data_IF_244938294135
#
_entry.id   IF_244938294135
#
_cell.length_a   1.000
_cell.length_b   1.000
_cell.length_c   1.000
_cell.angle_alpha   90.00
_cell.angle_beta   90.00
_cell.angle_gamma   90.00
#
_symmetry.space_group_name_H-M   'P 1'
#
loop_
_entity.id
_entity.type
_entity.pdbx_description
1 polymer ?
#
# COMPACT_ATOMS: atom_id res chain seq x y z
N UNK A 1 18.54 43.38 -13.77
CA UNK A 1 17.23 43.46 -13.07
C UNK A 1 16.56 41.71 -12.70
N UNK A 2 16.02 42.09 -12.01
CA UNK A 2 15.19 40.74 -11.19
C UNK A 2 14.30 40.36 -11.59
N UNK A 3 14.19 39.22 -12.21
CA UNK A 3 13.32 38.17 -12.01
C UNK A 3 13.63 36.88 -11.55
N UNK A 4 13.86 36.54 -10.24
CA UNK A 4 13.66 35.81 -9.75
C UNK A 4 12.02 34.84 -9.54
N UNK A 5 11.72 33.89 -10.37
CA UNK A 5 10.55 33.47 -10.57
C UNK A 5 10.32 32.54 -9.30
N UNK A 6 9.32 32.48 -8.64
CA UNK A 6 8.83 32.57 -7.37
C UNK A 6 9.15 30.80 -7.46
N UNK A 7 10.26 30.71 -5.58
CA UNK A 7 10.26 29.68 -4.79
C UNK A 7 8.69 29.60 -4.29
N UNK A 8 7.97 28.33 -5.12
CA UNK A 8 6.75 27.70 -4.09
C UNK A 8 6.84 26.88 -3.52
N UNK A 9 6.87 27.30 -2.12
CA UNK A 9 6.46 26.49 -1.49
C UNK A 9 5.65 25.84 -0.99
N UNK A 10 5.60 24.39 -1.33
CA UNK A 10 4.34 24.28 -1.05
C UNK A 10 4.38 22.85 -1.67
N UNK A 11 4.42 21.26 -1.27
CA UNK A 11 4.65 20.31 -1.62
C UNK A 11 5.29 18.84 -0.88
N UNK A 12 5.62 18.88 0.20
CA UNK A 12 6.22 17.62 1.11
C UNK A 12 5.07 16.26 0.66
N UNK A 13 3.35 16.97 0.66
CA UNK A 13 2.21 15.45 0.54
C UNK A 13 2.67 15.63 -0.50
N UNK A 14 2.30 16.52 -1.87
CA UNK A 14 2.55 16.21 -3.04
C UNK A 14 3.41 15.31 -3.24
N UNK A 15 4.90 15.07 -2.80
CA UNK A 15 5.73 14.66 -3.25
C UNK A 15 5.59 13.00 -2.14
N UNK A 16 5.24 13.20 -1.02
CA UNK A 16 4.95 12.14 -0.47
C UNK A 16 3.92 10.84 -1.11
N UNK A 17 3.07 11.91 -1.54
CA UNK A 17 1.73 10.95 -2.59
C UNK A 17 2.84 10.44 -4.20
N UNK A 18 3.14 11.23 -4.47
CA UNK A 18 4.31 10.71 -5.72
C UNK A 18 5.36 9.85 -5.15
N UNK A 19 5.54 9.78 -3.96
CA UNK A 19 6.47 8.59 -3.62
C UNK A 19 5.38 7.31 -3.03
N UNK A 20 4.35 7.49 -2.94
CA UNK A 20 3.57 6.36 -2.60
C UNK A 20 3.32 5.74 -4.21
N UNK A 21 3.17 6.31 -5.42
CA UNK A 21 3.23 6.13 -6.88
C UNK A 21 4.27 5.60 -7.56
N UNK A 22 5.47 6.05 -7.41
CA UNK A 22 6.58 6.61 -8.28
C UNK A 22 7.88 6.08 -7.52
N UNK A 23 7.51 5.26 -6.27
CA UNK A 23 9.41 4.90 -5.82
C UNK A 23 9.34 3.41 -6.35
N UNK A 24 9.99 3.14 -6.63
CA UNK A 24 10.55 1.42 -6.36
C UNK A 24 10.60 0.64 -5.14
N UNK A 25 9.17 0.57 -4.40
CA UNK A 25 9.07 -0.05 -3.50
C UNK A 25 9.08 -1.45 -3.34
N UNK A 26 8.90 -2.08 -4.30
CA UNK A 26 9.37 -3.52 -4.93
C UNK A 26 10.68 -4.05 -5.24
N UNK A 27 11.72 -3.09 -4.88
CA UNK A 27 13.28 -3.41 -5.72
C UNK A 27 13.60 -4.56 -5.09
N UNK A 28 12.94 -5.43 -4.50
CA UNK A 28 13.51 -6.81 -3.22
C UNK A 28 12.64 -7.92 -3.46
N UNK A 29 13.13 -8.30 -4.17
CA UNK A 29 12.35 -10.21 -4.30
C UNK A 29 11.17 -10.43 -5.16
N UNK A 30 10.63 -10.61 -5.71
CA UNK A 30 9.58 -11.22 -6.29
C UNK A 30 8.78 -10.05 -7.52
N UNK A 31 8.38 -10.95 -8.34
CA UNK A 31 6.84 -10.21 -8.80
C UNK A 31 5.97 -9.57 -7.78
N UNK A 32 5.33 -8.56 -7.74
CA UNK A 32 4.47 -8.39 -6.88
C UNK A 32 3.64 -8.75 -7.32
N UNK A 33 2.73 -9.79 -6.01
CA UNK A 33 1.33 -10.52 -5.87
C UNK A 33 0.41 -9.93 -5.39
N UNK A 34 -0.49 -10.39 -5.61
CA UNK A 34 -2.05 -9.43 -5.21
C UNK A 34 -2.11 -10.28 -3.64
N UNK A 35 -2.69 -9.65 -3.00
CA UNK A 35 -2.92 -10.21 -1.52
C UNK A 35 -3.52 -11.11 -1.22
N UNK A 36 -4.40 -11.80 -1.98
CA UNK A 36 -5.24 -12.74 -2.11
C UNK A 36 -4.83 -14.18 -1.94
N UNK A 37 -3.29 -13.75 -2.61
CA UNK A 37 -2.58 -15.26 -3.41
C UNK A 37 -1.17 -15.60 -2.14
N UNK A 38 -1.46 -14.80 -1.01
CA UNK A 38 -0.31 -14.75 -0.91
C UNK A 38 -0.32 -15.17 0.71
N UNK A 39 0.42 -16.06 1.49
CA UNK A 39 0.65 -16.29 3.20
C UNK A 39 1.51 -16.36 3.59
N UNK A 40 1.04 -15.80 4.78
CA UNK A 40 2.77 -15.58 5.74
C UNK A 40 2.09 -14.28 5.74
N UNK A 41 4.30 -13.73 6.12
CA UNK A 41 4.56 -12.27 6.29
C UNK A 41 5.01 -11.38 4.99
N UNK A 42 3.99 -10.51 4.77
CA UNK A 42 4.18 -9.55 3.27
C UNK A 42 4.49 -8.23 3.60
N UNK A 43 5.11 -7.78 2.64
CA UNK A 43 5.37 -6.36 2.58
C UNK A 43 4.74 -5.51 1.55
N UNK A 44 3.81 -4.51 1.84
CA UNK A 44 2.90 -3.92 0.86
C UNK A 44 3.48 -2.61 0.21
N UNK A 45 3.39 -3.22 -1.51
CA UNK A 45 4.43 -2.60 -2.63
C UNK A 45 3.78 -1.17 -2.73
N UNK A 46 1.92 -1.82 -3.02
CA UNK A 46 1.23 -0.97 -3.33
C UNK A 46 0.03 -1.16 -3.54
N UNK A 47 -1.07 0.09 -3.23
CA UNK A 47 -2.63 -0.38 -3.31
C UNK A 47 -3.37 0.76 -4.32
N UNK A 48 -3.75 -0.35 -5.25
CA UNK A 48 -4.43 0.11 -6.21
C UNK A 48 -6.14 0.63 -5.79
N UNK A 49 -6.45 1.93 -6.54
CA UNK A 49 -7.94 2.23 -5.72
C UNK A 49 -7.58 3.34 -5.89
N UNK A 50 -9.04 4.41 -5.71
CA UNK A 50 -9.41 5.93 -5.99
C UNK A 50 -8.41 6.42 -4.50
N UNK A 51 -8.75 7.56 -4.51
CA UNK A 51 -8.28 8.46 -3.46
C UNK A 51 -8.98 8.17 -2.16
N UNK A 52 -10.71 7.48 -2.39
CA UNK A 52 -10.93 7.77 -1.35
C UNK A 52 -10.80 6.00 -0.59
N UNK A 53 -10.00 5.40 -1.78
CA UNK A 53 -9.90 3.73 -1.10
C UNK A 53 -8.50 3.87 -0.27
N UNK A 54 -7.53 4.35 -1.71
CA UNK A 54 -5.90 4.72 -0.61
C UNK A 54 -5.64 5.16 0.76
N UNK A 55 -6.77 6.33 0.56
CA UNK A 55 -6.82 7.59 2.38
C UNK A 55 -7.59 6.51 3.08
N UNK A 56 -8.28 5.51 3.22
CA UNK A 56 -9.17 4.75 3.77
C UNK A 56 -8.33 3.08 4.35
N UNK A 57 -7.35 2.72 3.33
CA UNK A 57 -6.92 1.82 3.65
C UNK A 57 -5.41 2.25 4.04
N UNK A 58 -5.34 3.60 3.97
CA UNK A 58 -3.77 4.26 5.18
C UNK A 58 -4.33 4.37 6.68
N UNK A 59 -5.78 4.70 6.42
CA UNK A 59 -5.87 5.30 8.01
C UNK A 59 -5.98 4.10 8.24
N UNK A 60 -6.13 2.59 8.10
CA UNK A 60 -6.15 1.37 9.08
C UNK A 60 -4.66 1.18 9.32
N UNK A 61 -4.14 1.92 8.80
CA UNK A 61 -2.14 1.62 8.50
C UNK A 61 -1.89 0.86 7.47
N UNK A 62 -2.64 0.54 6.73
CA UNK A 62 -2.21 -0.36 5.48
C UNK A 62 -2.11 0.70 3.96
N UNK A 63 -0.33 1.05 4.00
CA UNK A 63 0.03 1.91 2.76
C UNK A 63 1.76 1.33 2.47
N UNK A 64 2.21 1.70 1.37
CA UNK A 64 3.41 1.27 0.64
C UNK A 64 4.52 1.41 2.04
N UNK A 65 4.97 -0.01 1.99
CA UNK A 65 6.06 0.10 2.72
C UNK A 65 5.72 -0.51 4.48
N UNK A 66 4.92 -0.81 4.62
CA UNK A 66 4.44 -1.63 5.73
C UNK A 66 4.34 -3.31 5.90
N UNK A 67 4.61 -3.73 6.58
CA UNK A 67 5.12 -5.23 7.12
C UNK A 67 3.55 -5.46 7.59
N UNK A 68 2.71 -6.80 7.03
CA UNK A 68 1.74 -7.06 7.65
C UNK A 68 1.73 -8.79 7.74
N UNK A 69 0.93 -9.62 8.32
CA UNK A 69 0.82 -10.85 8.53
C UNK A 69 -0.86 -11.61 8.04
N UNK A 70 -0.54 -12.36 7.01
CA UNK A 70 -1.30 -12.81 6.11
C UNK A 70 -2.01 -13.81 7.08
N UNK A 71 -3.29 -14.05 7.95
CA UNK A 71 -3.64 -15.37 8.88
C UNK A 71 -4.49 -15.93 8.01
N UNK A 72 -5.62 -15.20 7.20
CA UNK A 72 -6.12 -15.77 6.12
C UNK A 72 -6.45 -15.95 4.67
N UNK A 73 -5.78 -16.30 3.79
CA UNK A 73 -6.10 -16.15 2.45
C UNK A 73 -6.77 -17.45 1.99
N UNK A 74 -8.27 -17.25 2.34
CA UNK A 74 -9.17 -18.98 2.51
C UNK A 74 -9.53 -18.22 1.33
N UNK A 75 -9.94 -19.19 -0.54
CA UNK A 75 -10.69 -19.09 -1.38
C UNK A 75 -11.87 -18.48 -1.80
N UNK A 76 -12.16 -17.23 -1.65
CA UNK A 76 -13.45 -16.71 -1.71
C UNK A 76 -14.40 -15.78 -1.41
N UNK A 77 -13.79 -15.05 -0.26
CA UNK A 77 -14.80 -13.56 0.13
C UNK A 77 -13.76 -12.89 0.93
N UNK A 78 -12.87 -13.25 1.99
CA UNK A 78 -12.58 -12.23 2.63
C UNK A 78 -10.72 -12.72 3.20
N UNK A 79 -9.75 -11.53 3.39
CA UNK A 79 -8.19 -11.54 3.43
C UNK A 79 -8.57 -10.82 4.73
N UNK A 80 -7.78 -11.87 5.66
CA UNK A 80 -7.70 -11.46 7.33
C UNK A 80 -6.27 -11.18 7.56
N UNK A 81 -5.70 -9.87 7.50
CA UNK A 81 -4.64 -9.35 7.89
C UNK A 81 -4.23 -8.82 9.26
N UNK A 82 -3.18 -8.98 9.70
CA UNK A 82 -2.59 -8.36 10.97
C UNK A 82 -1.80 -7.29 10.67
N UNK A 83 -1.77 -6.14 11.25
CA UNK A 83 -1.21 -4.85 10.67
C UNK A 83 -1.12 -4.16 11.93
N UNK A 84 0.18 -3.78 12.62
CA UNK A 84 0.36 -2.86 13.54
C UNK A 84 -0.58 -3.18 14.95
N UNK A 85 -0.27 -5.01 15.10
CA UNK A 85 -1.40 -5.46 16.37
C UNK A 85 -2.53 -5.47 15.97
N UNK A 86 -3.09 -4.73 15.04
CA UNK A 86 -4.77 -5.10 14.80
C UNK A 86 -5.19 -5.79 13.65
N UNK A 87 -5.94 -6.67 13.57
CA UNK A 87 -6.45 -7.31 12.49
C UNK A 87 -7.59 -6.73 12.04
N UNK A 88 -7.76 -6.67 10.71
CA UNK A 88 -8.40 -6.16 9.13
C UNK A 88 -8.70 -7.33 8.62
N UNK A 89 -9.84 -7.03 8.38
CA UNK A 89 -10.75 -8.26 7.33
C UNK A 89 -11.09 -7.34 6.15
N UNK A 90 -10.29 -7.96 4.81
CA UNK A 90 -10.96 -6.83 3.52
C UNK A 90 -11.57 -7.67 2.97
N UNK A 91 -12.48 -6.83 1.73
CA UNK A 91 -13.17 -7.64 0.67
C UNK A 91 -12.31 -8.15 -0.49
N UNK A 92 -12.60 -9.33 -1.33
CA UNK A 92 -11.76 -9.56 -2.24
C UNK A 92 -11.59 -8.59 -3.34
N UNK A 93 -12.67 -7.85 -3.97
CA UNK A 93 -12.18 -6.37 -4.39
C UNK A 93 -11.06 -5.63 -4.41
N UNK A 94 -10.71 -5.28 -2.67
CA UNK A 94 -9.79 -4.56 -2.01
C UNK A 94 -8.57 -5.28 -2.16
N UNK A 95 -8.29 -6.69 -1.61
CA UNK A 95 -7.37 -7.27 -1.84
C UNK A 95 -6.88 -7.59 -3.17
N UNK A 96 -7.39 -7.83 -3.91
CA UNK A 96 -7.11 -7.94 -5.70
C UNK A 96 -6.04 -6.45 -5.76
N UNK A 97 -6.65 -5.34 -5.55
CA UNK A 97 -5.94 -4.43 -5.71
C UNK A 97 -4.75 -3.77 -4.98
N UNK A 98 -4.23 -4.70 -3.48
CA UNK A 98 -3.27 -4.99 -3.08
C UNK A 98 -2.23 -5.76 -3.79
N UNK A 99 -0.86 -4.52 -3.92
CA UNK A 99 0.09 -5.65 -4.42
C UNK A 99 1.30 -5.83 -2.85
N UNK A 100 1.70 -6.82 -3.06
CA UNK A 100 2.73 -7.37 -1.78
C UNK A 100 3.78 -8.08 -2.30
N UNK A 101 4.47 -8.41 -1.59
CA UNK A 101 5.67 -9.10 -1.61
C UNK A 101 6.01 -9.73 -0.75
N UNK A 102 6.39 -11.37 -0.61
CA UNK A 102 6.48 -11.95 0.52
C UNK A 102 8.15 -11.70 1.32
N UNK A 103 8.18 -11.77 2.38
CA UNK A 103 9.32 -11.79 3.01
C UNK A 103 10.07 -13.08 3.27
#
# INVERSE_FOLDING_TARGET
MRRKRGKKNNGCFADKVRNCFGGNHCALRGAPASLKDCKGRVKVCKVNGDRKICARMASMGLYPGVEADIICAEKGSRCLLKVHGGTISLDPAISENILVTSL
#
